data_IF_031901832379
#
_entry.id   IF_031901832379
#
_cell.length_a   1.000
_cell.length_b   1.000
_cell.length_c   1.000
_cell.angle_alpha   90.00
_cell.angle_beta   90.00
_cell.angle_gamma   90.00
#
_symmetry.space_group_name_H-M   'P 1'
#
loop_
_entity.id
_entity.type
_entity.pdbx_description
1 polymer ?
#
# COMPACT_ATOMS: atom_id res chain seq x y z
N UNK A 1 5.95 6.18 34.99
CA UNK A 1 7.05 7.06 34.93
C UNK A 1 8.53 6.25 33.87
N UNK A 2 8.09 4.44 34.15
CA UNK A 2 9.44 4.21 33.19
C UNK A 2 9.14 3.97 31.83
N UNK A 3 7.71 3.58 31.58
CA UNK A 3 7.52 4.20 29.68
C UNK A 3 8.13 5.27 29.38
N UNK A 4 7.59 6.16 29.68
CA UNK A 4 8.48 8.00 29.51
C UNK A 4 9.98 7.35 29.19
N UNK A 5 10.73 6.75 30.34
CA UNK A 5 12.23 6.94 30.22
C UNK A 5 12.39 6.06 28.82
N UNK A 6 11.81 4.92 29.11
CA UNK A 6 12.21 3.86 27.88
C UNK A 6 11.54 4.66 27.16
N UNK A 7 11.05 4.91 26.30
CA UNK A 7 10.50 5.88 25.43
C UNK A 7 12.12 6.91 25.20
N UNK A 8 12.40 7.70 25.76
CA UNK A 8 13.86 8.63 25.47
C UNK A 8 14.64 7.65 25.54
N UNK A 9 14.95 6.52 25.88
CA UNK A 9 16.19 6.05 25.92
C UNK A 9 16.19 5.28 24.56
N UNK A 10 14.97 4.71 23.84
CA UNK A 10 14.89 4.01 22.27
C UNK A 10 15.39 5.51 21.52
N UNK A 11 14.61 6.82 21.77
CA UNK A 11 15.44 7.96 20.76
C UNK A 11 16.97 8.23 20.98
N UNK A 12 17.63 8.26 22.15
CA UNK A 12 18.72 8.75 22.23
C UNK A 12 19.84 7.58 21.47
N UNK A 13 19.11 6.07 21.66
CA UNK A 13 19.69 5.08 20.99
C UNK A 13 19.70 5.04 19.42
N UNK A 14 19.02 5.55 18.80
CA UNK A 14 18.83 6.15 17.54
C UNK A 14 19.48 7.11 17.11
N UNK A 15 19.87 8.11 18.01
CA UNK A 15 20.53 9.31 17.74
C UNK A 15 21.83 9.16 18.16
N UNK A 16 22.06 7.69 18.54
CA UNK A 16 23.71 7.20 18.43
C UNK A 16 24.14 6.39 17.47
N UNK A 17 23.24 6.00 16.47
CA UNK A 17 23.53 5.13 14.81
C UNK A 17 22.75 3.54 15.94
N UNK A 18 22.53 3.44 16.60
CA UNK A 18 22.08 2.47 17.54
C UNK A 18 20.53 1.81 17.26
N UNK A 19 20.24 2.00 16.63
CA UNK A 19 18.39 2.24 16.50
C UNK A 19 17.72 0.67 16.90
N UNK A 20 18.41 -1.11 16.33
CA UNK A 20 18.32 -1.98 16.81
C UNK A 20 17.93 -2.14 18.11
N UNK A 21 18.98 -1.60 19.09
CA UNK A 21 18.85 -1.55 20.47
C UNK A 21 18.31 -0.67 21.25
N UNK A 22 17.31 0.30 20.21
CA UNK A 22 16.66 1.62 20.73
C UNK A 22 15.09 0.42 20.34
N UNK A 23 15.12 -0.39 19.57
CA UNK A 23 14.20 -1.35 19.23
C UNK A 23 13.82 -2.43 20.75
N UNK A 24 14.73 -2.98 20.96
CA UNK A 24 14.80 -3.84 21.71
C UNK A 24 14.62 -3.62 23.32
N UNK A 25 14.91 -2.35 23.54
CA UNK A 25 14.13 -1.59 24.58
C UNK A 25 12.55 -0.68 24.92
N UNK A 26 12.16 -0.98 23.53
CA UNK A 26 10.64 -0.96 23.34
C UNK A 26 9.63 -2.15 23.17
N UNK A 27 10.57 -2.90 22.96
CA UNK A 27 10.36 -4.52 22.96
C UNK A 27 9.99 -4.72 24.62
N UNK A 28 10.19 -4.51 25.62
CA UNK A 28 10.34 -4.78 27.20
C UNK A 28 9.12 -4.88 27.24
N UNK A 29 8.78 -6.00 28.23
CA UNK A 29 7.50 -6.33 28.79
C UNK A 29 6.85 -5.14 29.90
N UNK A 30 6.25 -4.52 29.54
CA UNK A 30 6.22 -2.95 30.42
C UNK A 30 4.20 -2.57 29.81
N UNK A 31 3.54 -2.31 31.19
CA UNK A 31 2.27 -1.45 31.07
C UNK A 31 2.65 -0.37 30.45
N UNK A 32 2.52 -0.11 29.41
CA UNK A 32 2.49 1.14 28.42
C UNK A 32 1.34 2.18 28.46
N UNK A 33 0.01 1.91 29.40
CA UNK A 33 -0.89 2.49 29.25
C UNK A 33 -0.76 4.03 28.88
N UNK A 34 -1.46 4.72 28.44
CA UNK A 34 -1.09 6.06 27.88
C UNK A 34 0.07 6.71 27.19
N UNK A 35 0.81 5.74 27.25
CA UNK A 35 2.05 5.84 25.98
C UNK A 35 2.19 5.07 24.49
N UNK A 36 1.47 4.24 24.45
CA UNK A 36 1.18 3.73 23.14
C UNK A 36 1.35 4.26 22.11
N UNK A 37 0.98 5.30 21.68
CA UNK A 37 0.81 6.23 20.54
C UNK A 37 2.72 6.43 20.59
N UNK A 38 3.26 6.95 21.41
CA UNK A 38 4.71 7.51 21.75
C UNK A 38 5.71 6.32 21.67
N UNK A 39 4.96 5.50 21.75
CA UNK A 39 5.72 4.31 21.30
C UNK A 39 6.06 3.67 20.37
N UNK A 40 5.15 3.75 19.38
CA UNK A 40 4.62 3.49 18.04
C UNK A 40 5.49 4.49 16.77
N UNK A 41 5.17 5.53 17.30
CA UNK A 41 5.45 6.66 16.80
C UNK A 41 7.45 6.39 16.95
N UNK A 42 7.68 6.43 17.77
CA UNK A 42 9.30 5.85 18.09
C UNK A 42 9.84 4.92 17.54
N UNK A 43 9.07 3.50 17.54
CA UNK A 43 9.05 2.66 17.15
C UNK A 43 9.45 2.73 15.68
N UNK A 44 8.07 3.37 14.94
CA UNK A 44 8.84 3.84 13.52
C UNK A 44 9.63 4.87 12.94
N UNK A 45 10.45 5.73 13.77
CA UNK A 45 11.51 6.56 13.95
C UNK A 45 13.00 5.58 13.58
N UNK A 46 13.00 4.31 14.62
CA UNK A 46 13.93 3.60 14.02
C UNK A 46 13.66 2.66 13.45
N UNK A 47 12.39 2.39 12.94
CA UNK A 47 12.35 0.99 11.82
C UNK A 47 12.60 1.89 10.29
N UNK A 48 12.79 3.36 10.28
CA UNK A 48 12.84 4.26 9.50
C UNK A 48 14.52 4.50 8.92
N UNK A 49 15.00 4.47 10.17
CA UNK A 49 16.73 4.78 10.64
C UNK A 49 17.18 3.87 9.61
N UNK A 50 16.65 2.28 10.13
CA UNK A 50 17.15 1.20 9.48
C UNK A 50 16.56 0.73 8.16
N UNK A 51 16.01 1.48 7.30
CA UNK A 51 15.58 1.30 5.95
C UNK A 51 14.66 0.53 5.45
N UNK A 52 13.89 -0.04 6.98
CA UNK A 52 12.60 -0.96 7.03
C UNK A 52 11.32 -0.46 6.73
N UNK A 53 10.68 0.53 5.53
CA UNK A 53 10.30 1.48 5.39
C UNK A 53 8.79 0.86 5.67
N UNK A 54 8.56 0.04 5.08
CA UNK A 54 6.96 -0.79 5.20
C UNK A 54 6.77 -1.05 6.67
N UNK A 55 7.56 -1.48 7.89
CA UNK A 55 7.62 -1.92 9.14
C UNK A 55 6.95 -0.36 9.77
N UNK A 56 8.12 0.82 9.16
CA UNK A 56 7.85 1.89 9.79
C UNK A 56 6.44 2.82 9.43
N UNK A 57 6.11 2.48 8.52
CA UNK A 57 4.87 2.54 8.05
C UNK A 57 3.78 2.43 9.09
N UNK A 58 4.08 1.04 9.44
CA UNK A 58 2.77 0.09 10.28
C UNK A 58 2.83 1.09 11.35
N UNK A 59 4.34 0.61 11.76
CA UNK A 59 4.30 1.64 13.31
C UNK A 59 3.90 2.87 13.18
N UNK A 60 4.00 3.29 12.26
CA UNK A 60 3.56 4.83 12.33
C UNK A 60 1.78 4.88 12.30
N UNK A 61 1.51 4.37 11.54
CA UNK A 61 -0.15 4.10 11.22
C UNK A 61 -0.81 3.44 12.73
N UNK A 62 -0.21 2.57 13.71
CA UNK A 62 -0.53 2.15 14.48
C UNK A 62 -0.41 3.23 15.48
N UNK A 63 0.33 4.47 15.99
CA UNK A 63 0.99 5.39 16.66
C UNK A 63 -0.50 6.47 16.59
N UNK A 64 -1.22 6.70 15.20
CA UNK A 64 -2.26 7.73 14.52
C UNK A 64 -3.41 6.90 15.23
N UNK A 65 -3.79 5.70 14.95
CA UNK A 65 -4.61 4.73 15.65
C UNK A 65 -5.03 4.90 16.98
N UNK A 66 -3.49 4.63 17.44
CA UNK A 66 -3.88 5.00 19.30
C UNK A 66 -3.83 6.26 19.75
N UNK A 67 -3.79 7.11 19.07
CA UNK A 67 -3.98 8.46 19.33
C UNK A 67 -5.05 9.00 19.12
N UNK A 68 -5.37 8.69 18.07
CA UNK A 68 -6.76 9.12 17.41
C UNK A 68 -7.13 10.38 17.29
N UNK A 69 -8.05 11.53 17.60
CA UNK A 69 -8.08 12.81 17.85
C UNK A 69 -6.98 13.19 18.34
N UNK A 70 -6.48 13.30 18.92
CA UNK A 70 -4.52 13.74 19.38
C UNK A 70 -3.78 13.23 18.34
N UNK A 71 -4.08 12.55 17.85
CA UNK A 71 -2.85 12.70 16.38
C UNK A 71 -2.09 13.81 15.79
N UNK A 72 -1.21 13.82 16.24
CA UNK A 72 -0.32 15.16 15.43
C UNK A 72 -0.75 15.21 13.99
N UNK A 73 -0.77 15.97 13.25
CA UNK A 73 -0.44 16.12 11.59
C UNK A 73 0.89 15.42 10.89
N UNK A 74 1.80 15.86 11.58
CA UNK A 74 3.31 15.32 11.29
C UNK A 74 3.10 14.07 11.40
N UNK A 75 2.39 13.10 12.26
CA UNK A 75 2.68 11.83 12.09
C UNK A 75 1.41 11.23 10.80
N UNK A 76 0.65 12.14 10.56
CA UNK A 76 -0.06 11.63 9.40
C UNK A 76 0.69 11.53 8.25
N UNK A 77 1.38 12.51 8.22
CA UNK A 77 2.17 13.16 6.71
C UNK A 77 3.30 12.24 6.59
N UNK A 78 3.97 12.04 7.86
CA UNK A 78 5.16 10.66 7.57
C UNK A 78 4.44 9.11 7.07
N UNK A 79 3.27 8.58 7.48
CA UNK A 79 2.19 7.78 6.88
C UNK A 79 2.07 7.79 5.42
N UNK A 80 1.76 8.88 5.04
CA UNK A 80 1.60 9.73 3.65
C UNK A 80 2.96 9.10 2.47
N UNK A 81 3.98 10.09 3.25
CA UNK A 81 5.23 9.82 2.56
C UNK A 81 5.74 8.79 2.48
N UNK A 82 5.65 8.12 3.33
CA UNK A 82 6.33 6.00 3.34
C UNK A 82 5.44 5.42 2.54
N UNK A 83 4.11 5.59 2.59
CA UNK A 83 3.16 4.86 1.48
C UNK A 83 3.09 5.47 -0.04
N UNK A 84 3.92 6.52 -0.82
CA UNK A 84 3.48 6.88 -1.73
C UNK A 84 5.47 6.26 -2.02
N UNK A 85 6.56 6.33 -1.29
CA UNK A 85 7.79 5.88 -1.46
C UNK A 85 8.12 4.31 -1.44
N UNK A 86 6.91 3.27 -0.71
CA UNK A 86 7.04 1.80 -0.75
C UNK A 86 6.23 1.58 -2.17
N UNK A 87 5.07 2.27 -2.85
CA UNK A 87 4.42 1.94 -3.60
C UNK A 87 5.21 2.34 -5.03
N UNK A 88 6.16 3.21 -4.99
CA UNK A 88 6.69 3.86 -6.36
C UNK A 88 8.49 3.23 -6.59
N UNK A 89 8.66 2.39 -4.55
CA UNK A 89 9.84 1.12 -5.19
C UNK A 89 9.02 -0.43 -5.46
N UNK A 90 7.61 -0.75 -5.78
CA UNK A 90 7.31 -2.16 -6.66
C UNK A 90 6.79 -1.22 -7.80
N UNK A 91 7.48 -1.46 -9.34
CA UNK A 91 7.17 -1.36 -10.45
C UNK A 91 6.52 -2.33 -11.20
N UNK A 92 6.12 -3.30 -10.70
CA UNK A 92 5.55 -4.70 -11.06
C UNK A 92 4.15 -4.07 -11.32
N UNK A 93 3.55 -3.20 -11.47
CA UNK A 93 2.22 -2.99 -11.55
C UNK A 93 1.85 -1.25 -11.88
N UNK A 94 2.31 -1.16 -12.83
CA UNK A 94 2.33 0.61 -13.15
C UNK A 94 2.34 0.18 -14.91
N UNK A 95 1.90 -0.72 -15.37
CA UNK A 95 1.66 -0.76 -17.34
C UNK A 95 0.70 -1.91 -17.69
N UNK A 96 -0.83 -0.74 -17.15
CA UNK A 96 -1.43 -1.35 -18.05
C UNK A 96 -3.29 -0.24 -17.57
N UNK A 97 -2.36 1.16 -18.47
CA UNK A 97 -3.82 1.92 -19.21
C UNK A 97 -3.38 3.09 -19.60
N UNK A 98 -2.57 2.60 -20.54
CA UNK A 98 -2.12 3.66 -21.39
C UNK A 98 -2.52 3.24 -23.30
N UNK A 99 -3.51 2.54 -23.39
CA UNK A 99 -4.08 2.25 -24.88
C UNK A 99 -5.39 3.14 -24.85
N UNK A 100 -5.48 4.47 -25.52
CA UNK A 100 -6.35 5.28 -26.31
C UNK A 100 -5.64 5.23 -27.50
N UNK A 101 -5.83 4.02 -28.24
CA UNK A 101 -5.79 4.22 -29.98
C UNK A 101 -6.94 4.72 -30.37
N UNK A 102 -7.61 5.51 -30.74
CA UNK A 102 -8.61 5.55 -31.53
C UNK A 102 -7.98 5.91 -33.12
N UNK A 103 -8.50 4.69 -33.90
CA UNK A 103 -8.32 4.88 -35.55
C UNK A 103 -9.05 3.55 -35.86
N UNK A 104 -10.15 3.37 -36.53
CA UNK A 104 -10.90 2.27 -37.09
C UNK A 104 -11.63 2.95 -37.94
N UNK A 105 -11.76 3.86 -39.13
CA UNK A 105 -12.30 4.08 -39.81
C UNK A 105 -13.37 3.47 -40.80
N UNK A 106 -14.45 3.34 -40.78
CA UNK A 106 -15.60 2.63 -41.29
C UNK A 106 -16.03 2.56 -42.86
N UNK A 107 -15.49 2.64 -43.40
CA UNK A 107 -16.49 2.87 -45.27
C UNK A 107 -14.87 2.43 -46.22
N UNK A 108 -15.25 1.46 -47.54
CA UNK A 108 -16.38 1.66 -48.43
C UNK A 108 -17.22 0.70 -48.79
N UNK A 109 -17.94 0.84 -50.09
CA UNK A 109 -19.49 -0.07 -50.45
C UNK A 109 -18.83 -0.54 -51.64
N UNK A 110 -20.12 -1.34 -51.60
CA UNK A 110 -20.00 -2.07 -53.35
C UNK A 110 -19.24 -2.94 -53.62
N UNK A 111 -19.91 -4.36 -53.93
CA UNK A 111 -21.62 -4.53 -54.82
C UNK A 111 -21.24 -6.24 -54.79
N UNK A 112 -22.72 -6.89 -55.68
CA UNK A 112 -23.41 -8.23 -55.95
C UNK A 112 -23.38 -8.64 -56.93
N UNK A 113 -23.08 -10.32 -57.08
CA UNK A 113 -23.30 -10.92 -57.98
C UNK A 113 -23.03 -12.39 -57.27
N UNK A 114 -24.09 -13.26 -57.24
CA UNK A 114 -24.51 -14.46 -57.73
C UNK A 114 -24.36 -15.50 -57.88
N UNK A 115 -25.35 -16.75 -57.52
CA UNK A 115 -25.56 -17.89 -58.00
C UNK A 115 -25.22 -19.36 -57.46
N UNK A 116 -26.22 -20.47 -57.14
CA UNK A 116 -25.93 -21.35 -57.38
C UNK A 116 -25.88 -21.86 -55.56
N UNK A 117 -26.67 -23.05 -55.25
CA UNK A 117 -27.58 -23.97 -56.01
C UNK A 117 -28.39 -25.19 -55.35
N UNK A 118 -29.10 -25.70 -54.82
CA UNK A 118 -29.45 -26.97 -54.79
C UNK A 118 -30.17 -27.24 -53.08
N UNK A 119 -31.19 -27.45 -53.00
CA UNK A 119 -32.21 -28.65 -53.56
C UNK A 119 -32.23 -30.15 -52.24
N UNK A 120 -33.67 -29.81 -51.35
CA UNK A 120 -34.16 -30.93 -50.70
C UNK A 120 -33.55 -31.65 -49.47
N UNK A 121 -34.71 -32.11 -48.67
CA UNK A 121 -35.19 -32.83 -48.77
C UNK A 121 -35.76 -33.44 -47.06
N UNK A 122 -36.92 -32.88 -46.60
CA UNK A 122 -37.83 -34.00 -46.24
C UNK A 122 -38.12 -34.25 -44.64
N UNK A 123 -39.07 -34.03 -44.77
CA UNK A 123 -40.33 -34.60 -43.56
C UNK A 123 -39.95 -35.81 -42.77
N UNK A 124 -40.69 -35.59 -41.21
CA UNK A 124 -41.36 -36.97 -40.92
C UNK A 124 -41.32 -36.08 -39.05
N UNK A 125 -42.39 -35.39 -38.25
CA UNK A 125 -43.36 -36.56 -38.00
C UNK A 125 -43.16 -37.18 -37.35
N UNK A 126 -43.67 -37.63 -35.79
CA UNK A 126 -43.71 -38.60 -35.02
C UNK A 126 -44.17 -37.76 -33.66
N UNK A 127 -45.34 -37.78 -33.05
CA UNK A 127 -46.22 -38.48 -32.07
C UNK A 127 -46.29 -37.51 -31.08
#
# INVERSE_FOLDING_TARGET
>A
MAPLVQIRLARLLGAQDRPEEGLTVLAEPLEWAGFMAARHEVEGDLLYQLDRLDEARQAYQLAVNTAGEESLPGLTMKVEDLTFATASMDPAISDESSNNEAASVEAPAAGPDASADGTQADSKDNG
#
